data_IF_114486310729
#
_entry.id   IF_114486310729
#
_cell.length_a   1.000
_cell.length_b   1.000
_cell.length_c   1.000
_cell.angle_alpha   90.00
_cell.angle_beta   90.00
_cell.angle_gamma   90.00
#
_symmetry.space_group_name_H-M   'P 1'
#
loop_
_entity.id
_entity.type
_entity.pdbx_description
1 polymer ?
#
# COMPACT_ATOMS: atom_id res chain seq x y z
N UNK A 1 9.32 -19.57 -3.05
CA UNK A 1 9.34 -20.57 -4.09
C UNK A 1 9.92 -22.20 -3.79
N UNK A 2 10.71 -22.67 -2.77
CA UNK A 2 11.26 -23.57 -2.20
C UNK A 2 10.21 -24.70 -1.48
N UNK A 3 9.64 -23.36 -1.12
CA UNK A 3 8.52 -24.13 0.24
C UNK A 3 7.17 -24.48 -0.63
N UNK A 4 6.75 -24.29 -1.83
CA UNK A 4 5.49 -24.43 -2.81
C UNK A 4 5.01 -22.97 -2.67
N UNK A 5 5.06 -22.31 -2.51
CA UNK A 5 4.66 -20.85 -2.73
C UNK A 5 5.51 -20.48 -4.11
N UNK A 6 5.24 -20.64 -5.25
CA UNK A 6 5.36 -20.44 -6.19
C UNK A 6 4.84 -18.59 -6.72
N UNK A 7 3.98 -18.56 -6.50
CA UNK A 7 2.81 -17.43 -6.99
C UNK A 7 3.67 -16.07 -6.70
N UNK A 8 4.50 -16.60 -5.26
CA UNK A 8 4.71 -15.02 -4.84
C UNK A 8 6.33 -15.00 -5.16
N UNK A 9 6.55 -13.54 -6.03
CA UNK A 9 7.46 -13.31 -6.87
C UNK A 9 7.94 -11.75 -6.00
N UNK A 10 9.37 -11.18 -6.53
CA UNK A 10 10.15 -10.07 -5.94
C UNK A 10 9.12 -8.95 -6.67
N UNK A 11 9.10 -9.04 -8.07
CA UNK A 11 8.72 -8.38 -8.57
C UNK A 11 7.27 -8.05 -8.68
N UNK A 12 6.46 -8.56 -8.17
CA UNK A 12 4.78 -8.37 -7.91
C UNK A 12 4.75 -8.19 -6.56
N UNK A 13 5.81 -7.89 -5.51
CA UNK A 13 5.32 -7.99 -4.71
C UNK A 13 6.00 -6.01 -4.16
N UNK A 14 7.28 -6.31 -4.50
CA UNK A 14 7.84 -4.45 -4.72
C UNK A 14 6.50 -3.69 -5.20
N UNK A 15 6.08 -3.96 -6.34
CA UNK A 15 5.34 -3.07 -7.11
C UNK A 15 3.81 -2.54 -6.54
N UNK A 16 3.56 -4.05 -5.21
CA UNK A 16 2.01 -3.13 -4.95
C UNK A 16 2.36 -2.97 -3.36
N UNK A 17 3.72 -2.95 -2.67
CA UNK A 17 4.09 -2.41 -1.31
C UNK A 17 3.02 -1.34 -1.08
N UNK A 18 3.50 -0.30 -1.58
CA UNK A 18 2.34 0.99 -1.48
C UNK A 18 1.34 1.00 -1.29
N UNK A 19 0.37 -0.33 -1.73
CA UNK A 19 -0.93 -0.36 -1.83
C UNK A 19 -0.99 -0.85 -0.41
N UNK A 20 -0.44 -1.97 -0.44
CA UNK A 20 -0.35 -2.72 1.57
C UNK A 20 0.58 -2.04 2.53
N UNK A 21 0.66 -0.63 2.45
CA UNK A 21 1.41 0.18 3.06
C UNK A 21 0.10 1.13 3.58
N UNK A 22 -0.82 1.19 2.56
CA UNK A 22 -1.97 2.15 2.86
C UNK A 22 -3.01 1.14 3.38
N UNK A 23 -3.34 0.02 3.36
CA UNK A 23 -3.95 -0.93 3.55
C UNK A 23 -3.56 -1.08 5.28
N UNK A 24 -2.63 -0.80 5.52
CA UNK A 24 -1.67 -1.11 6.94
C UNK A 24 -2.19 -0.05 8.00
N UNK A 25 -1.59 1.15 7.34
CA UNK A 25 -1.98 2.47 7.88
C UNK A 25 -3.37 2.91 8.12
N UNK A 26 -3.92 2.47 7.29
CA UNK A 26 -5.79 3.35 7.17
C UNK A 26 -6.26 2.40 6.29
N UNK A 27 -6.93 1.00 6.78
CA UNK A 27 -7.91 0.33 6.16
C UNK A 27 -9.13 0.72 5.85
N UNK A 28 -9.49 1.86 6.72
CA UNK A 28 -11.19 2.57 5.91
C UNK A 28 -10.68 3.32 4.53
N UNK A 29 -9.82 4.08 4.61
CA UNK A 29 -9.46 4.83 3.30
C UNK A 29 -9.04 3.83 2.17
N UNK A 30 -8.02 2.60 2.53
CA UNK A 30 -7.49 1.55 1.33
C UNK A 30 -8.69 1.47 0.94
N UNK A 31 -10.06 0.70 1.72
CA UNK A 31 -11.32 -0.03 1.58
C UNK A 31 -12.26 1.31 0.93
N UNK A 32 -12.50 2.55 1.05
CA UNK A 32 -12.99 3.45 0.57
C UNK A 32 -12.62 3.36 -1.15
N UNK A 33 -10.93 3.91 -1.10
CA UNK A 33 -10.39 3.61 -2.74
C UNK A 33 -10.68 2.46 -3.56
N UNK A 34 -10.63 1.45 -2.71
CA UNK A 34 -11.27 -0.10 -3.74
C UNK A 34 -12.76 -0.10 -4.27
N UNK A 35 -13.78 0.61 -3.11
CA UNK A 35 -14.52 0.44 -3.59
C UNK A 35 -14.85 1.81 -4.74
N UNK A 36 -14.18 2.59 -4.40
CA UNK A 36 -14.83 3.93 -6.00
C UNK A 36 -14.26 3.70 -6.78
N UNK A 37 -13.01 2.74 -7.19
CA UNK A 37 -12.27 2.35 -8.05
C UNK A 37 -13.03 1.41 -8.63
N UNK A 38 -13.16 -0.05 -8.32
CA UNK A 38 -14.24 -0.69 -8.86
C UNK A 38 -15.84 -0.25 -9.20
N UNK A 39 -16.33 0.76 -8.54
CA UNK A 39 -17.49 1.51 -9.10
C UNK A 39 -17.41 2.32 -10.57
N UNK A 40 -16.33 2.94 -10.69
CA UNK A 40 -15.66 3.31 -11.97
C UNK A 40 -15.39 2.35 -13.18
N UNK A 41 -15.05 1.07 -12.66
CA UNK A 41 -14.38 0.91 -13.69
C UNK A 41 -12.56 1.03 -13.79
N UNK A 42 -12.22 0.94 -12.99
CA UNK A 42 -10.90 1.28 -13.15
C UNK A 42 -10.14 0.53 -13.63
N UNK A 43 -9.04 0.23 -14.12
CA UNK A 43 -7.54 -0.72 -14.27
C UNK A 43 -7.23 -1.19 -12.51
N UNK A 44 -5.91 -2.07 -12.70
CA UNK A 44 -5.50 -2.16 -11.46
C UNK A 44 -4.14 -1.13 -11.54
N UNK A 45 -4.11 -0.55 -12.22
CA UNK A 45 -3.17 0.81 -12.68
C UNK A 45 -3.24 1.86 -12.30
N UNK A 46 -4.29 2.11 -12.52
CA UNK A 46 -4.67 3.55 -12.34
C UNK A 46 -5.41 3.67 -10.45
N UNK A 47 -5.80 2.38 -9.99
CA UNK A 47 -6.03 2.31 -8.50
C UNK A 47 -4.68 2.23 -7.84
N UNK A 48 -3.67 1.42 -8.40
CA UNK A 48 -2.56 1.35 -7.82
C UNK A 48 -1.67 2.58 -7.24
N UNK A 49 -1.83 3.43 -8.89
CA UNK A 49 -1.20 4.59 -8.48
C UNK A 49 -2.12 6.18 -8.00
N UNK A 50 -3.15 5.41 -7.42
CA UNK A 50 -4.16 6.58 -6.43
C UNK A 50 -3.65 6.35 -5.30
N UNK A 51 -3.15 5.36 -4.57
CA UNK A 51 -3.11 4.84 -3.33
C UNK A 51 -1.62 5.43 -2.95
N UNK A 52 -1.12 6.09 -3.59
CA UNK A 52 0.70 7.15 -2.98
C UNK A 52 -0.14 8.22 -2.61
N UNK A 53 -1.44 8.72 -3.01
CA UNK A 53 -1.96 10.01 -2.88
C UNK A 53 -2.06 10.40 -1.54
N UNK A 54 -2.91 9.70 -1.17
CA UNK A 54 -3.31 8.98 0.38
C UNK A 54 -2.23 9.20 1.61
N UNK A 55 -1.21 8.18 1.14
CA UNK A 55 0.09 7.92 1.61
C UNK A 55 1.04 9.25 2.10
N UNK A 56 1.13 9.91 1.16
CA UNK A 56 1.56 11.18 1.42
C UNK A 56 0.82 11.94 1.74
N UNK A 57 -0.54 12.52 1.67
CA UNK A 57 -1.34 12.89 2.93
C UNK A 57 -0.89 12.35 4.52
N UNK A 58 -0.86 10.50 4.93
CA UNK A 58 -0.49 9.95 6.01
C UNK A 58 0.94 10.86 6.59
N UNK A 59 2.34 10.96 5.77
CA UNK A 59 3.63 11.35 6.23
C UNK A 59 3.42 12.42 6.34
N UNK A 60 2.88 13.52 5.64
CA UNK A 60 2.70 14.80 5.97
C UNK A 60 2.37 15.01 7.17
N UNK A 61 1.02 14.69 7.33
CA UNK A 61 0.19 14.37 8.96
C UNK A 61 1.15 13.71 9.93
N UNK A 62 1.62 12.82 10.06
CA UNK A 62 1.54 12.05 11.24
C UNK A 62 3.47 11.83 11.18
N UNK A 63 4.10 12.17 10.67
CA UNK A 63 5.72 11.97 10.80
C UNK A 63 6.32 12.97 10.05
N UNK A 64 6.16 14.06 9.98
CA UNK A 64 6.79 15.37 9.53
C UNK A 64 7.57 14.51 8.24
N UNK A 65 7.04 13.87 7.20
CA UNK A 65 7.52 13.83 6.10
C UNK A 65 8.48 12.58 6.36
N UNK A 66 8.70 12.15 7.33
CA UNK A 66 9.60 10.91 7.48
C UNK A 66 8.70 9.41 7.00
N UNK A 67 8.59 8.71 6.11
CA UNK A 67 7.96 7.56 5.15
C UNK A 67 8.90 6.56 6.17
N UNK A 68 10.06 6.83 6.38
CA UNK A 68 10.78 5.53 6.97
C UNK A 68 10.68 5.35 8.32
N UNK A 69 10.43 5.94 9.16
CA UNK A 69 9.96 6.26 10.81
C UNK A 69 8.07 5.84 10.53
N UNK A 70 7.67 6.01 9.38
CA UNK A 70 6.19 5.34 9.46
C UNK A 70 6.16 3.44 8.77
N UNK A 71 7.21 3.46 8.19
CA UNK A 71 6.97 1.76 7.87
C UNK A 71 7.37 1.01 9.33
N UNK A 72 8.74 1.56 9.61
CA UNK A 72 9.53 0.60 10.81
C UNK A 72 8.90 0.81 12.44
N UNK A 73 7.82 2.12 12.44
CA UNK A 73 6.98 1.74 13.40
C UNK A 73 5.64 1.05 13.26
N UNK A 74 5.76 0.12 12.02
CA UNK A 74 4.23 -0.42 12.34
C UNK A 74 4.24 -1.94 11.65
N UNK A 75 3.90 -3.10 12.41
CA UNK A 75 4.98 -4.24 12.98
C UNK A 75 4.69 -4.79 11.73
N UNK A 76 3.72 -4.25 10.76
CA UNK A 76 3.62 -5.39 9.43
C UNK A 76 4.50 -4.80 8.21
N UNK A 77 4.79 -3.72 8.61
CA UNK A 77 5.54 -2.92 7.38
C UNK A 77 7.06 -2.85 7.46
N UNK A 78 7.49 -2.97 8.73
CA UNK A 78 8.76 -2.42 8.78
C UNK A 78 9.76 -3.94 8.17
N UNK A 79 9.47 -4.95 8.09
CA UNK A 79 9.79 -5.96 6.91
C UNK A 79 9.98 -5.56 5.20
N UNK A 80 9.31 -4.44 4.78
CA UNK A 80 9.15 -4.46 3.36
C UNK A 80 9.77 -3.38 3.08
#
# INVERSE_FOLDING_TARGET
>A
KKAGASYINKPKMRHYVHCYALHCMDEHASNALRKSFKERGENVGAWRQACYHPLVTIAGRRAGWDIDAIFNAHPRLCIW
#
